data_IF_190880999584
#
_entry.id   IF_190880999584
#
_cell.length_a   1.000
_cell.length_b   1.000
_cell.length_c   1.000
_cell.angle_alpha   90.00
_cell.angle_beta   90.00
_cell.angle_gamma   90.00
#
_symmetry.space_group_name_H-M   'P 1'
#
loop_
_entity.id
_entity.type
_entity.pdbx_description
1 polymer ?
#
# COMPACT_ATOMS: atom_id res chain seq x y z
N UNK A 1 5.85 -0.90 -6.96
CA UNK A 1 4.28 -0.19 -6.46
C UNK A 1 3.42 -1.16 -5.41
N UNK A 2 2.88 -0.34 -4.45
CA UNK A 2 2.06 -1.44 -3.58
C UNK A 2 1.00 -0.45 -3.19
N UNK A 3 -0.35 -1.16 -2.46
CA UNK A 3 -1.43 -0.92 -2.22
C UNK A 3 -1.83 -1.58 -1.10
N UNK A 4 -3.27 -1.14 -0.65
CA UNK A 4 -3.91 -1.92 0.20
C UNK A 4 -4.32 -3.08 0.10
N UNK A 5 -4.94 -3.20 -1.30
CA UNK A 5 -6.02 -3.97 -1.75
C UNK A 5 -5.63 -5.42 -3.04
N UNK A 6 -5.79 -6.28 -3.11
CA UNK A 6 -5.17 -7.06 -3.67
C UNK A 6 -5.67 -6.50 -5.45
N UNK A 7 -7.19 -6.20 -4.92
CA UNK A 7 -7.83 -5.90 -6.14
C UNK A 7 -7.24 -4.40 -6.56
N UNK A 8 -6.70 -3.59 -6.31
CA UNK A 8 -6.15 -2.23 -6.66
C UNK A 8 -5.01 -2.80 -7.36
N UNK A 9 -3.99 -3.58 -6.96
CA UNK A 9 -3.24 -4.33 -7.29
C UNK A 9 -3.04 -5.15 -8.84
N UNK A 10 -4.12 -5.87 -8.60
CA UNK A 10 -5.08 -6.49 -9.70
C UNK A 10 -4.81 -5.86 -11.07
N UNK A 11 -5.85 -4.51 -10.46
CA UNK A 11 -5.52 -3.45 -12.09
C UNK A 11 -4.92 -2.66 -12.69
N UNK A 12 -3.41 -2.90 -11.57
CA UNK A 12 -2.34 -2.38 -11.75
C UNK A 12 -1.64 -3.09 -12.43
N UNK A 13 -1.43 -4.00 -12.34
CA UNK A 13 -0.98 -5.40 -12.90
C UNK A 13 -1.49 -5.44 -14.49
N UNK A 14 -2.90 -5.44 -15.00
CA UNK A 14 -3.55 -5.58 -16.45
C UNK A 14 -3.05 -3.81 -16.91
N UNK A 15 -2.84 -2.91 -16.13
CA UNK A 15 -2.57 -1.57 -17.06
C UNK A 15 -1.18 -1.45 -17.18
N UNK A 16 -0.14 -2.19 -16.51
CA UNK A 16 1.61 -2.43 -16.56
C UNK A 16 1.44 -2.90 -17.81
N UNK A 17 0.86 -4.12 -17.72
CA UNK A 17 1.24 -5.64 -18.89
C UNK A 17 0.49 -5.09 -20.15
N UNK A 18 -0.38 -4.43 -19.95
CA UNK A 18 -1.34 -3.91 -21.51
C UNK A 18 -0.11 -2.52 -22.21
N UNK A 19 0.41 -1.99 -21.34
CA UNK A 19 1.33 -1.30 -21.37
C UNK A 19 3.22 -1.87 -22.05
N UNK A 20 3.04 -3.19 -21.90
CA UNK A 20 4.08 -3.97 -22.34
C UNK A 20 5.10 -3.59 -21.13
N UNK A 21 5.07 -2.64 -19.65
CA UNK A 21 5.63 -2.67 -19.16
C UNK A 21 5.98 -4.17 -17.99
N UNK A 22 7.35 -4.93 -17.97
CA UNK A 22 7.95 -5.96 -16.79
C UNK A 22 7.08 -5.83 -15.83
N UNK A 23 6.20 -6.82 -15.20
CA UNK A 23 5.59 -6.53 -13.70
C UNK A 23 5.72 -7.69 -13.11
N UNK A 24 6.31 -7.48 -11.74
CA UNK A 24 6.49 -9.08 -10.94
C UNK A 24 5.78 -8.97 -9.86
N UNK A 25 4.80 -10.02 -9.40
CA UNK A 25 4.43 -10.02 -7.69
C UNK A 25 5.36 -10.30 -6.74
N UNK A 26 5.81 -9.57 -5.57
CA UNK A 26 6.33 -9.95 -4.42
C UNK A 26 6.25 -11.16 -4.26
N UNK A 27 4.58 -11.91 -4.03
CA UNK A 27 4.26 -12.89 -2.95
C UNK A 27 5.10 -13.78 -4.29
N UNK A 28 5.48 -14.09 -5.57
CA UNK A 28 5.68 -15.20 -6.19
C UNK A 28 7.22 -15.42 -5.94
N UNK A 29 7.95 -14.75 -4.92
CA UNK A 29 8.80 -14.52 -4.50
C UNK A 29 10.29 -14.72 -5.67
N UNK A 30 9.92 -13.31 -6.75
CA UNK A 30 11.12 -13.05 -7.80
C UNK A 30 12.31 -12.74 -7.40
N UNK A 31 13.65 -13.57 -7.72
CA UNK A 31 14.75 -13.50 -7.30
C UNK A 31 15.21 -12.09 -7.39
N UNK A 32 16.59 -11.73 -7.30
CA UNK A 32 17.15 -10.61 -6.76
C UNK A 32 17.17 -9.47 -8.37
N UNK A 33 17.54 -10.55 -9.48
CA UNK A 33 17.64 -10.44 -11.08
C UNK A 33 16.56 -10.07 -11.45
N UNK A 34 15.21 -10.19 -10.81
CA UNK A 34 13.96 -10.20 -12.24
C UNK A 34 13.77 -8.96 -11.98
N UNK A 35 13.75 -8.71 -13.78
CA UNK A 35 13.04 -7.13 -13.86
C UNK A 35 11.85 -7.02 -14.25
N UNK A 36 11.57 -5.57 -13.85
CA UNK A 36 10.03 -5.15 -14.12
C UNK A 36 9.37 -4.40 -12.68
N UNK A 37 8.51 -3.81 -12.33
CA UNK A 37 7.81 -3.36 -11.55
C UNK A 37 7.05 -4.21 -10.42
N UNK A 38 7.66 -4.33 -9.30
CA UNK A 38 7.32 -5.25 -8.12
C UNK A 38 5.99 -4.24 -7.73
N UNK A 39 4.98 -5.50 -7.64
CA UNK A 39 3.78 -5.51 -7.07
C UNK A 39 3.56 -6.42 -5.57
N UNK A 40 3.47 -5.37 -4.25
CA UNK A 40 3.07 -6.01 -3.58
C UNK A 40 1.66 -5.42 -2.69
N UNK A 41 1.51 -6.11 -2.03
CA UNK A 41 0.19 -5.37 -0.66
C UNK A 41 1.57 -4.73 0.06
N UNK A 42 0.39 -3.43 0.73
CA UNK A 42 1.08 -2.74 1.88
C UNK A 42 1.79 -4.16 3.12
N UNK A 43 1.13 -4.80 3.37
CA UNK A 43 1.20 -5.68 4.40
C UNK A 43 2.83 -6.60 3.75
N UNK A 44 2.83 -6.39 2.95
CA UNK A 44 3.88 -7.51 2.24
C UNK A 44 5.02 -6.63 2.22
N UNK A 45 5.51 -5.41 1.84
CA UNK A 45 6.34 -4.41 2.40
C UNK A 45 7.22 -4.68 3.51
N UNK A 46 6.84 -5.61 4.08
CA UNK A 46 7.92 -5.80 5.68
C UNK A 46 9.14 -6.54 5.55
N UNK A 47 10.27 -6.00 5.52
CA UNK A 47 11.70 -6.14 5.27
C UNK A 47 11.95 -6.29 3.54
N UNK A 48 11.49 -5.66 2.94
CA UNK A 48 12.02 -5.05 1.57
C UNK A 48 12.13 -3.84 1.37
N UNK A 49 13.00 -3.29 0.77
CA UNK A 49 13.51 -2.08 0.14
C UNK A 49 13.49 -1.95 -1.14
N UNK A 50 13.32 -0.64 -1.88
CA UNK A 50 13.57 -0.34 -3.02
C UNK A 50 13.34 0.87 -3.01
N UNK A 51 14.68 1.31 -4.38
CA UNK A 51 15.20 2.50 -4.71
C UNK A 51 13.67 3.52 -4.99
N UNK A 52 12.97 3.32 -5.46
CA UNK A 52 11.35 4.32 -5.88
C UNK A 52 10.30 3.41 -5.08
N UNK A 53 9.64 3.64 -3.80
CA UNK A 53 8.41 3.47 -3.73
C UNK A 53 7.13 4.39 -4.57
N UNK A 54 5.83 3.82 -4.74
CA UNK A 54 4.58 4.06 -5.28
C UNK A 54 3.88 3.55 -4.35
N UNK A 55 3.09 4.13 -3.37
CA UNK A 55 1.65 3.79 -2.91
C UNK A 55 0.67 4.12 -3.20
N UNK A 56 -0.33 3.04 -3.84
CA UNK A 56 -1.57 3.27 -4.99
C UNK A 56 -2.58 3.38 -3.66
N UNK A 57 -3.67 4.34 -3.93
CA UNK A 57 -4.97 4.34 -3.75
C UNK A 57 -4.97 4.61 -2.00
N UNK A 58 -4.52 5.72 -1.51
CA UNK A 58 -4.64 6.18 -0.42
C UNK A 58 -5.81 7.15 0.26
N UNK A 59 -6.60 6.59 -0.12
CA UNK A 59 -8.00 7.34 0.18
C UNK A 59 -8.25 6.92 0.95
N UNK A 60 -9.55 8.03 1.73
CA UNK A 60 -10.23 8.15 2.50
C UNK A 60 -11.03 7.06 2.85
N UNK A 61 -11.12 6.04 1.85
CA UNK A 61 -12.03 4.54 2.24
C UNK A 61 -11.43 3.45 2.34
N UNK A 62 -9.70 3.70 1.84
CA UNK A 62 -8.98 2.42 1.91
C UNK A 62 -7.93 2.71 3.02
N UNK A 63 -7.49 4.00 3.79
CA UNK A 63 -6.67 4.14 5.04
C UNK A 63 -7.43 4.70 5.60
N UNK A 64 -7.23 4.87 6.63
CA UNK A 64 -7.86 3.31 7.28
C UNK A 64 -8.68 2.48 6.70
N UNK A 65 -8.33 1.21 6.63
CA UNK A 65 -9.45 0.23 6.24
C UNK A 65 -10.55 0.24 7.86
N UNK A 66 -12.02 1.32 7.44
CA UNK A 66 -13.01 1.20 8.56
C UNK A 66 -13.48 -0.08 9.09
N UNK A 67 -13.23 -1.49 8.13
CA UNK A 67 -14.21 -2.83 8.52
C UNK A 67 -13.16 -3.38 9.59
N UNK A 68 -11.44 -2.24 9.97
CA UNK A 68 -10.47 -2.90 10.44
C UNK A 68 -10.46 -2.19 11.90
N UNK A 69 -11.57 -1.22 11.86
CA UNK A 69 -11.35 0.38 12.87
C UNK A 69 -12.53 0.09 14.03
N UNK A 70 -12.58 -0.14 15.17
CA UNK A 70 -13.75 0.12 16.35
C UNK A 70 -14.34 1.18 16.08
N UNK A 71 -15.51 0.92 16.14
CA UNK A 71 -16.53 1.89 16.34
C UNK A 71 -16.11 3.14 17.58
N UNK A 72 -15.82 4.19 18.08
CA UNK A 72 -15.79 5.02 19.38
C UNK A 72 -16.87 4.41 20.30
N UNK A 73 -18.22 4.38 19.68
CA UNK A 73 -19.00 4.01 20.88
C UNK A 73 -18.90 2.80 21.32
N UNK A 74 -18.38 1.62 21.08
CA UNK A 74 -18.25 0.41 21.18
C UNK A 74 -16.75 0.07 22.33
N UNK A 75 -15.66 1.35 21.51
CA UNK A 75 -14.20 0.74 22.23
C UNK A 75 -13.36 2.34 21.93
N UNK A 76 -13.49 3.29 22.63
CA UNK A 76 -12.45 4.44 22.16
C UNK A 76 -10.70 3.85 22.33
N UNK A 77 -10.50 3.30 23.51
CA UNK A 77 -9.37 3.13 23.54
C UNK A 77 -8.35 1.82 22.58
N UNK A 78 -9.65 1.00 22.29
CA UNK A 78 -9.55 -0.40 20.75
C UNK A 78 -9.25 0.71 19.41
N UNK A 79 -10.53 1.51 19.11
CA UNK A 79 -10.47 2.26 18.06
C UNK A 79 -8.78 3.13 18.25
N UNK A 80 -8.54 3.87 18.99
CA UNK A 80 -6.98 5.02 18.62
C UNK A 80 -6.05 3.94 18.75
N UNK A 81 -5.65 2.22 19.26
CA UNK A 81 -5.74 1.19 18.80
C UNK A 81 -4.85 0.70 17.04
N UNK A 82 -6.38 0.71 16.90
CA UNK A 82 -6.56 0.18 15.53
C UNK A 82 -6.06 1.17 14.48
N UNK A 83 -6.67 2.61 15.09
CA UNK A 83 -5.94 3.82 14.04
C UNK A 83 -4.81 3.98 13.84
N UNK A 84 -3.96 3.53 14.83
CA UNK A 84 -2.30 3.56 15.32
C UNK A 84 -1.88 2.56 14.11
N UNK A 85 -2.36 0.89 14.30
CA UNK A 85 -2.33 0.03 13.73
C UNK A 85 -2.30 0.41 11.61
N UNK A 86 -3.22 1.02 11.16
CA UNK A 86 -3.42 1.49 10.46
C UNK A 86 -2.15 2.56 9.51
N UNK A 87 -2.32 3.55 10.62
CA UNK A 87 -1.39 4.35 10.25
C UNK A 87 0.09 3.81 9.66
N UNK A 88 0.37 2.72 10.76
CA UNK A 88 1.75 2.03 11.10
C UNK A 88 1.78 1.62 9.49
N UNK A 89 0.96 0.83 9.11
CA UNK A 89 0.86 -0.32 8.16
C UNK A 89 1.37 1.13 6.25
N UNK A 90 0.93 1.85 6.41
CA UNK A 90 1.27 2.88 5.38
C UNK A 90 2.75 3.30 6.10
N UNK A 91 2.97 3.63 6.79
CA UNK A 91 4.00 4.29 7.50
C UNK A 91 5.18 3.08 7.19
N UNK A 92 5.26 1.62 7.37
CA UNK A 92 5.80 1.01 7.02
C UNK A 92 6.06 1.07 5.23
N UNK A 93 4.81 0.86 4.03
CA UNK A 93 5.08 0.96 2.91
C UNK A 93 5.64 2.24 2.67
N UNK A 94 5.45 3.92 3.20
CA UNK A 94 6.36 4.17 2.69
C UNK A 94 7.43 4.41 3.11
N UNK A 95 8.34 4.00 4.20
CA UNK A 95 9.59 3.95 4.11
C UNK A 95 10.29 2.87 3.60
N UNK A 96 9.55 2.11 3.09
CA UNK A 96 10.80 1.14 2.04
C UNK A 96 11.38 1.90 0.77
N UNK A 97 10.70 3.28 0.66
CA UNK A 97 11.06 3.91 -0.39
C UNK A 97 12.47 4.63 0.00
N UNK A 98 13.79 4.45 -1.23
CA UNK A 98 15.55 4.73 -0.51
C UNK A 98 15.35 5.96 -0.98
N UNK A 99 15.19 6.64 -2.44
CA UNK A 99 15.18 7.52 -2.91
C UNK A 99 14.23 8.69 -3.30
N UNK A 100 12.61 7.88 -3.91
CA UNK A 100 11.29 8.85 -3.94
C UNK A 100 10.56 7.97 -3.53
N UNK A 101 9.70 8.37 -3.01
CA UNK A 101 8.18 8.08 -2.67
C UNK A 101 6.84 8.57 -3.20
N UNK A 102 6.11 8.12 -4.07
CA UNK A 102 5.14 8.91 -4.93
C UNK A 102 3.64 8.06 -3.82
N UNK A 103 2.70 8.81 -3.28
CA UNK A 103 1.79 8.50 -2.92
C UNK A 103 0.47 8.85 -3.22
N UNK A 104 -0.23 7.89 -3.86
CA UNK A 104 -1.30 8.51 -4.80
C UNK A 104 -2.83 7.98 -4.46
N UNK A 105 -3.88 8.83 -4.74
CA UNK A 105 -4.84 8.47 -4.76
C UNK A 105 -6.20 8.86 -5.61
N UNK A 106 -7.40 8.75 -5.65
CA UNK A 106 -8.66 9.01 -6.28
C UNK A 106 -9.55 9.44 -5.79
N UNK A 107 -10.53 10.67 -6.04
CA UNK A 107 -11.31 11.32 -4.80
C UNK A 107 -10.71 11.74 -3.84
N UNK A 108 -11.55 11.66 -2.64
CA UNK A 108 -11.00 12.05 -1.35
C UNK A 108 -9.92 11.25 -0.35
N UNK A 109 -8.69 11.80 -0.51
CA UNK A 109 -7.44 11.31 0.10
C UNK A 109 -7.96 10.65 1.63
N UNK A 110 -7.09 9.86 1.91
CA UNK A 110 -6.86 9.53 3.21
C UNK A 110 -6.47 10.70 3.86
N UNK A 111 -7.27 10.25 5.40
CA UNK A 111 -7.21 11.57 6.57
C UNK A 111 -5.69 11.28 7.33
N UNK A 112 -4.71 10.65 6.91
CA UNK A 112 -3.52 10.04 6.95
C UNK A 112 -2.27 10.75 6.13
N UNK A 113 -3.00 11.23 5.25
CA UNK A 113 -1.92 12.16 3.96
C UNK A 113 -2.45 13.81 4.49
N UNK A 114 -1.75 14.47 3.97
CA UNK A 114 -1.56 16.04 3.97
C UNK A 114 -2.95 16.57 3.41
#
# INVERSE_FOLDING_TARGET
>A
MCARFNVLLDKAYDKLTAARIPVVRVRDNPGPGADGVRLATMHAMKGLEFRCVTVLGVTASAVPFAREVTPASVDALQRDSDLLRERCLLFVACTRAREALAVTWSGSASSFVP
#
